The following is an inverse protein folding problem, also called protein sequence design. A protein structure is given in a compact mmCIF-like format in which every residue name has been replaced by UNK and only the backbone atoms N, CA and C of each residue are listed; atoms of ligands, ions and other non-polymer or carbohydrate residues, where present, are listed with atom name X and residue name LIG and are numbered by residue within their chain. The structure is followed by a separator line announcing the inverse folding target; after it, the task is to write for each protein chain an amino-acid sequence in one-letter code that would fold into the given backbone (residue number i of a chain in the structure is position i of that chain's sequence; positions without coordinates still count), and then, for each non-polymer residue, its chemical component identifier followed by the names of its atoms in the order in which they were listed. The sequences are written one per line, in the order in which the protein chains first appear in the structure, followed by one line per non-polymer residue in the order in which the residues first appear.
data_IF_933504965275
#
_entry.id   IF_933504965275
#
_cell.length_a   1.000
_cell.length_b   1.000
_cell.length_c   1.000
_cell.angle_alpha   90.00
_cell.angle_beta   90.00
_cell.angle_gamma   90.00
#
_symmetry.space_group_name_H-M   'P 1'
#
loop_
_entity.id
_entity.type
_entity.pdbx_description
1 polymer ?
#
# COMPACT_ATOMS: atom_id res chain seq x y z
N UNK A 1 -10.01 -11.41 -2.34
CA UNK A 1 -8.72 -11.77 -3.83
C UNK A 1 -8.66 -10.37 -4.35
N UNK A 2 -9.95 -10.46 -4.89
CA UNK A 2 -10.40 -8.68 -5.38
C UNK A 2 -10.34 -7.66 -4.64
N UNK A 3 -10.18 -7.65 -3.63
CA UNK A 3 -9.97 -6.69 -2.63
C UNK A 3 -8.27 -6.27 -2.78
N UNK A 4 -7.60 -7.19 -2.92
CA UNK A 4 -6.18 -7.03 -2.95
C UNK A 4 -5.75 -6.65 -4.34
N UNK A 5 -6.46 -7.11 -5.43
CA UNK A 5 -5.98 -7.09 -6.64
C UNK A 5 -6.99 -5.30 -6.98
N UNK A 6 -7.43 -4.84 -5.93
CA UNK A 6 -8.31 -3.44 -6.62
C UNK A 6 -7.29 -2.36 -5.83
N UNK A 7 -7.00 -2.57 -4.42
CA UNK A 7 -6.01 -2.22 -3.76
C UNK A 7 -4.50 -1.77 -4.59
N UNK A 8 -4.11 -3.46 -4.89
CA UNK A 8 -2.56 -2.98 -6.09
C UNK A 8 -2.76 -2.25 -7.19
N UNK A 9 -4.11 -1.91 -7.34
CA UNK A 9 -4.56 -0.91 -9.02
C UNK A 9 -4.26 0.11 -8.68
N UNK A 10 -4.74 0.68 -7.26
CA UNK A 10 -5.08 2.15 -6.73
C UNK A 10 -3.56 2.51 -6.25
N UNK A 11 -2.70 1.82 -5.47
CA UNK A 11 -1.25 1.96 -5.30
C UNK A 11 -0.20 2.17 -6.37
N UNK A 12 -0.77 1.56 -7.83
CA UNK A 12 0.44 1.26 -8.56
C UNK A 12 0.68 3.03 -8.91
N UNK A 13 -0.34 3.84 -9.11
CA UNK A 13 -0.45 5.08 -9.34
C UNK A 13 0.48 6.16 -8.14
N UNK A 14 0.23 5.70 -6.90
CA UNK A 14 0.77 6.45 -6.52
C UNK A 14 2.35 6.00 -5.83
N UNK A 15 2.81 4.30 -5.67
CA UNK A 15 4.15 4.20 -6.36
C UNK A 15 5.00 5.02 -7.29
N UNK A 16 3.82 5.09 -8.69
CA UNK A 16 4.98 5.76 -9.62
C UNK A 16 5.23 7.28 -9.44
N UNK A 17 3.70 7.82 -9.24
CA UNK A 17 3.94 9.68 -8.38
C UNK A 17 5.33 9.75 -7.64
N UNK A 18 5.19 8.73 -6.56
CA UNK A 18 6.43 8.97 -5.66
C UNK A 18 7.74 8.57 -5.96
N UNK A 19 7.82 7.84 -6.89
CA UNK A 19 8.80 7.41 -7.29
C UNK A 19 9.29 8.56 -8.37
N UNK A 20 8.42 9.30 -9.10
CA UNK A 20 9.02 10.71 -9.55
C UNK A 20 9.29 11.65 -9.18
N UNK A 21 8.18 12.21 -7.90
CA UNK A 21 8.25 12.82 -6.83
C UNK A 21 10.14 13.19 -6.05
N UNK A 22 10.50 11.54 -6.20
CA UNK A 22 11.55 11.45 -5.68
C UNK A 22 12.78 11.68 -6.59
N UNK A 23 12.61 11.86 -7.43
CA UNK A 23 13.66 12.06 -8.63
C UNK A 23 13.78 13.43 -8.68
N UNK A 24 12.91 14.27 -8.59
CA UNK A 24 12.48 15.55 -8.79
C UNK A 24 12.99 16.61 -7.39
N UNK A 25 13.13 15.85 -6.37
CA UNK A 25 13.04 16.70 -5.07
C UNK A 25 13.23 15.21 -3.87
N UNK A 26 14.17 15.23 -3.64
CA UNK A 26 14.56 13.75 -2.40
C UNK A 26 13.58 13.74 -1.44
N UNK A 27 13.43 15.06 -0.70
CA UNK A 27 12.71 15.91 0.42
C UNK A 27 11.20 15.38 -0.11
N UNK A 28 10.68 16.06 -0.69
CA UNK A 28 9.57 15.81 -0.98
C UNK A 28 8.90 14.83 -1.35
N UNK A 29 9.82 13.65 -2.02
CA UNK A 29 9.25 12.50 -2.10
C UNK A 29 9.34 11.80 -0.71
N UNK A 30 10.53 11.21 0.06
CA UNK A 30 10.21 10.97 1.15
C UNK A 30 9.26 11.61 2.65
N UNK A 31 8.55 13.01 1.97
CA UNK A 31 7.67 13.49 2.81
C UNK A 31 6.02 11.92 2.07
N UNK A 32 6.00 12.40 1.02
CA UNK A 32 4.76 11.63 0.25
C UNK A 32 5.12 9.99 0.72
N UNK A 33 5.89 9.23 0.60
CA UNK A 33 6.49 7.63 1.10
C UNK A 33 6.08 7.56 2.32
N UNK A 34 6.30 8.52 3.64
CA UNK A 34 5.74 8.70 4.43
C UNK A 34 4.47 8.65 5.08
N UNK A 35 3.64 9.47 4.04
CA UNK A 35 1.96 10.01 4.26
C UNK A 35 1.70 8.57 3.21
N UNK A 36 1.84 8.16 2.66
CA UNK A 36 1.32 6.66 1.73
C UNK A 36 1.70 5.39 2.68
N UNK A 37 2.45 5.46 3.39
CA UNK A 37 2.71 4.26 4.69
C UNK A 37 1.77 3.88 5.24
N UNK A 38 1.53 5.54 5.78
CA UNK A 38 0.47 5.93 6.91
C UNK A 38 -0.70 5.55 6.69
N UNK A 39 -0.98 6.22 5.30
CA UNK A 39 -2.45 5.06 4.79
C UNK A 39 -2.46 4.46 3.93
N UNK A 40 -1.42 3.29 3.47
CA UNK A 40 -1.67 2.21 3.32
C UNK A 40 -1.77 1.27 4.52
N UNK A 41 -1.55 1.66 5.70
CA UNK A 41 -1.57 0.73 7.15
C UNK A 41 -3.39 0.45 6.46
N UNK A 42 -4.35 0.88 7.07
CA UNK A 42 -5.88 0.61 6.92
C UNK A 42 -6.08 0.07 5.70
N UNK A 43 -5.56 0.15 4.57
CA UNK A 43 -5.79 -0.41 2.99
C UNK A 43 -5.05 -1.72 3.15
N UNK A 44 -3.78 -2.11 4.17
CA UNK A 44 -3.46 -3.54 4.35
C UNK A 44 -3.74 -4.66 5.08
N UNK A 45 -4.87 -3.67 6.13
CA UNK A 45 -5.54 -4.73 7.04
C UNK A 45 -6.68 -5.09 6.32
N UNK A 46 -7.40 -3.80 5.32
CA UNK A 46 -8.12 -4.34 4.35
C UNK A 46 -8.56 -5.48 4.03
N UNK A 47 -6.64 -6.26 3.56
CA UNK A 47 -6.45 -7.35 2.90
C UNK A 47 -6.15 -8.12 3.21
N UNK A 48 -5.71 -8.19 4.68
CA UNK A 48 -5.48 -9.23 5.71
C UNK A 48 -6.15 -9.63 6.78
N UNK A 49 -6.99 -9.00 7.15
CA UNK A 49 -8.30 -9.47 7.72
C UNK A 49 -8.76 -10.40 7.29
N UNK A 50 -9.55 -10.20 6.24
CA UNK A 50 -10.30 -11.36 5.16
C UNK A 50 -9.49 -12.41 5.40
N UNK A 51 -8.08 -12.16 4.57
CA UNK A 51 -7.22 -13.61 4.77
C UNK A 51 -7.04 -14.44 5.50
N UNK A 52 -6.84 -14.00 6.91
CA UNK A 52 -6.52 -14.19 8.16
C UNK A 52 -7.63 -15.32 8.49
N UNK A 53 -8.90 -14.54 8.61
CA UNK A 53 -10.31 -15.21 8.83
C UNK A 53 -10.66 -16.30 7.77
N UNK A 54 -10.22 -15.99 6.93
CA UNK A 54 -10.16 -17.44 5.81
C UNK A 54 -9.89 -18.62 5.75
N UNK A 55 -8.30 -18.44 6.12
CA UNK A 55 -7.29 -19.29 6.49
C UNK A 55 -7.42 -19.73 7.69
N UNK A 56 -7.08 -18.65 8.57
CA UNK A 56 -6.41 -18.94 9.62
C UNK A 56 -4.87 -19.33 9.69
N UNK A 57 -3.92 -18.69 8.85
CA UNK A 57 -2.97 -18.41 8.84
C UNK A 57 -2.20 -17.50 8.64
N UNK A 58 -1.61 -16.76 9.71
CA UNK A 58 -0.74 -15.13 9.45
C UNK A 58 -0.07 -15.23 8.30
N UNK A 59 0.56 -16.23 8.15
CA UNK A 59 1.53 -15.93 7.25
C UNK A 59 0.72 -16.13 5.79
N UNK A 60 -0.04 -15.99 5.65
CA UNK A 60 -0.77 -15.93 3.65
C UNK A 60 -2.11 -14.44 4.36
N UNK A 61 -2.04 -14.21 5.41
CA UNK A 61 -2.53 -12.56 5.85
C UNK A 61 -1.23 -11.47 5.09
#
# INVERSE_FOLDING_TARGET
MMTALAIGIHNFPEGLATFVATLDDPAVGASLAIAIAIHNIPEGLCVSIPIYFATGDHWKA
#
